data_IF_698338165361
#
_entry.id   IF_698338165361
#
_cell.length_a   1.000
_cell.length_b   1.000
_cell.length_c   1.000
_cell.angle_alpha   90.00
_cell.angle_beta   90.00
_cell.angle_gamma   90.00
#
_symmetry.space_group_name_H-M   'P 1'
#
loop_
_entity.id
_entity.type
_entity.pdbx_description
1 polymer ?
#
# COMPACT_ATOMS: atom_id res chain seq x y z
N UNK A 1 -6.87 3.36 22.54
CA UNK A 1 -5.74 3.33 21.63
C UNK A 1 -5.94 5.03 20.72
N UNK A 2 -7.41 4.37 20.38
CA UNK A 2 -8.02 5.83 19.43
C UNK A 2 -7.92 6.69 19.97
N UNK A 3 -8.58 6.99 21.19
CA UNK A 3 -8.58 8.19 22.02
C UNK A 3 -7.27 9.35 22.31
N UNK A 4 -6.54 8.22 22.44
CA UNK A 4 -5.17 8.70 22.64
C UNK A 4 -5.00 9.36 21.59
N UNK A 5 -4.63 8.66 20.26
CA UNK A 5 -4.17 9.37 19.10
C UNK A 5 -4.82 10.50 18.75
N UNK A 6 -6.23 10.40 18.41
CA UNK A 6 -6.73 11.80 18.19
C UNK A 6 -6.79 12.75 19.30
N UNK A 7 -6.53 12.55 20.42
CA UNK A 7 -6.17 13.65 21.41
C UNK A 7 -4.80 13.96 21.10
N UNK A 8 -3.56 13.65 21.17
CA UNK A 8 -2.72 13.81 20.70
C UNK A 8 -2.51 14.60 19.28
N UNK A 9 -2.97 13.94 18.34
CA UNK A 9 -2.91 14.89 17.17
C UNK A 9 -3.80 16.23 17.00
N UNK A 10 -4.94 16.02 17.67
CA UNK A 10 -5.16 17.32 17.63
C UNK A 10 -4.36 18.48 18.97
N UNK A 11 -3.67 17.88 19.73
CA UNK A 11 -2.70 18.62 20.80
C UNK A 11 -1.66 19.38 19.47
N UNK A 12 -0.85 18.14 18.78
CA UNK A 12 -0.17 18.79 18.20
C UNK A 12 -0.71 19.81 17.02
N UNK A 13 -2.00 19.79 16.44
CA UNK A 13 -2.66 21.11 15.99
C UNK A 13 -2.73 22.01 16.14
N UNK A 14 -2.90 22.29 17.23
CA UNK A 14 -3.05 23.80 18.62
C UNK A 14 -1.74 24.46 18.42
N UNK A 15 -0.63 23.49 18.88
CA UNK A 15 0.51 23.67 18.96
C UNK A 15 0.84 24.30 17.69
N UNK A 16 0.39 23.29 16.39
CA UNK A 16 0.92 24.36 15.23
C UNK A 16 0.25 25.57 14.71
N UNK A 17 -1.01 25.64 15.18
CA UNK A 17 -1.84 26.49 14.86
C UNK A 17 -1.64 27.76 15.77
N UNK A 18 -1.21 27.91 16.93
CA UNK A 18 -0.36 28.23 17.72
C UNK A 18 1.07 28.74 17.47
N UNK A 19 1.74 28.82 16.83
CA UNK A 19 2.54 29.56 15.97
C UNK A 19 4.13 28.81 16.82
N UNK A 20 3.63 27.82 17.63
CA UNK A 20 5.21 27.85 18.63
C UNK A 20 6.34 26.83 18.01
N UNK A 21 5.87 26.48 16.94
CA UNK A 21 7.26 25.70 16.45
C UNK A 21 8.45 26.32 15.46
N UNK A 22 9.25 26.12 15.65
CA UNK A 22 10.59 26.83 15.31
C UNK A 22 10.95 26.26 14.03
N UNK A 23 11.81 26.90 12.99
CA UNK A 23 12.21 26.41 11.59
C UNK A 23 13.36 24.92 12.19
N UNK A 24 13.54 24.60 13.06
CA UNK A 24 14.68 23.75 13.64
C UNK A 24 13.49 22.62 14.05
N UNK A 25 12.42 22.69 14.46
CA UNK A 25 10.87 21.65 15.02
C UNK A 25 10.69 21.29 13.77
N UNK A 26 10.43 21.86 12.34
CA UNK A 26 9.77 22.11 11.13
C UNK A 26 10.83 20.99 10.61
N UNK A 27 12.44 21.22 10.75
CA UNK A 27 13.21 20.31 9.93
C UNK A 27 12.94 18.84 11.00
N UNK A 28 13.46 18.89 11.70
CA UNK A 28 13.25 17.50 12.61
C UNK A 28 11.54 16.91 12.62
N UNK A 29 10.80 17.36 12.22
CA UNK A 29 9.76 16.65 11.79
C UNK A 29 9.82 15.73 10.11
N UNK A 30 10.08 16.89 9.62
CA UNK A 30 10.73 16.31 7.92
C UNK A 30 11.67 15.32 7.85
N UNK A 31 13.03 15.36 8.53
CA UNK A 31 13.59 14.22 8.87
C UNK A 31 12.93 13.17 9.63
N UNK A 32 12.14 12.86 10.86
CA UNK A 32 11.34 11.98 10.99
C UNK A 32 10.60 11.34 10.00
N UNK A 33 9.87 12.09 9.28
CA UNK A 33 9.10 11.93 8.59
C UNK A 33 9.58 10.73 7.40
N UNK A 34 10.75 10.80 7.03
CA UNK A 34 11.69 10.17 5.75
C UNK A 34 12.15 9.02 6.58
N UNK A 35 12.43 9.28 7.85
CA UNK A 35 12.42 7.77 8.24
C UNK A 35 11.26 6.82 8.96
N UNK A 36 10.31 7.34 9.11
CA UNK A 36 8.88 6.42 9.00
C UNK A 36 9.08 6.53 7.89
N UNK A 37 8.99 6.87 6.53
CA UNK A 37 8.38 6.08 5.16
C UNK A 37 9.57 5.00 5.21
N UNK A 38 10.87 5.49 5.38
CA UNK A 38 12.06 4.43 5.14
C UNK A 38 11.89 3.15 5.95
N UNK A 39 11.34 3.54 6.74
CA UNK A 39 11.23 1.87 8.17
C UNK A 39 10.23 1.16 7.14
N UNK A 40 9.00 2.07 6.54
CA UNK A 40 8.25 1.42 5.91
C UNK A 40 8.26 0.32 4.54
N UNK A 41 9.47 1.28 3.73
CA UNK A 41 9.32 0.52 2.77
C UNK A 41 10.48 -0.61 3.07
N UNK A 42 11.09 -0.20 4.16
CA UNK A 42 11.83 -2.07 4.78
C UNK A 42 11.16 -2.99 5.04
N UNK A 43 9.68 -2.70 5.61
CA UNK A 43 9.13 -3.58 5.85
C UNK A 43 8.67 -4.30 4.88
N UNK A 44 7.75 -3.58 3.77
CA UNK A 44 7.56 -3.74 2.60
C UNK A 44 8.80 -4.79 1.35
N UNK A 45 10.07 -4.51 1.46
CA UNK A 45 11.01 -5.33 1.18
C UNK A 45 10.98 -6.11 1.76
N UNK A 46 10.78 -6.49 3.19
CA UNK A 46 10.98 -7.80 3.81
C UNK A 46 9.34 -8.92 3.37
N UNK A 47 8.29 -8.40 2.81
CA UNK A 47 7.33 -8.84 2.40
C UNK A 47 7.85 -9.54 0.99
N UNK A 48 8.38 -8.49 0.18
CA UNK A 48 8.54 -8.47 -1.37
C UNK A 48 9.71 -9.89 -1.67
N UNK A 49 10.69 -9.72 -0.16
CA UNK A 49 12.01 -10.42 -0.33
C UNK A 49 11.33 -11.85 0.11
N UNK A 50 10.07 -12.00 0.74
CA UNK A 50 9.29 -13.57 1.19
C UNK A 50 9.19 -13.97 -0.31
N UNK A 51 8.51 -13.20 -0.63
CA UNK A 51 7.51 -13.79 -2.27
C UNK A 51 8.83 -14.16 -3.10
N UNK A 52 9.97 -13.25 -3.11
CA UNK A 52 11.15 -13.77 -4.20
C UNK A 52 11.95 -14.94 -3.64
N UNK A 53 12.03 -15.22 -2.04
CA UNK A 53 12.77 -16.46 -1.58
C UNK A 53 11.62 -17.63 -1.66
N UNK A 54 10.18 -17.80 -2.26
CA UNK A 54 9.04 -18.84 -2.23
C UNK A 54 9.39 -18.97 -3.90
N UNK A 55 9.09 -18.02 -4.68
CA UNK A 55 8.80 -18.07 -5.49
C UNK A 55 10.47 -18.85 -7.10
N UNK A 56 11.73 -17.82 -6.18
CA UNK A 56 12.95 -18.09 -7.04
C UNK A 56 13.53 -19.17 -6.38
N UNK A 57 13.49 -19.62 -5.08
CA UNK A 57 14.15 -20.20 -4.54
C UNK A 57 13.30 -21.80 -3.90
N UNK A 58 12.69 -21.61 -2.99
CA UNK A 58 12.02 -22.59 -2.27
C UNK A 58 11.31 -23.48 -3.26
N UNK A 59 10.04 -23.08 -4.32
CA UNK A 59 9.63 -23.86 -5.05
C UNK A 59 10.69 -24.43 -6.25
N UNK A 60 11.53 -24.17 -6.56
CA UNK A 60 12.57 -24.45 -7.32
C UNK A 60 13.14 -26.01 -6.63
N UNK A 61 13.80 -25.17 -5.43
CA UNK A 61 14.41 -26.63 -5.04
C UNK A 61 13.23 -27.52 -4.07
N UNK A 62 11.70 -27.60 -3.90
CA UNK A 62 10.51 -28.52 -3.94
C UNK A 62 10.94 -29.41 -5.16
N UNK A 63 10.79 -29.09 -6.17
CA UNK A 63 10.79 -29.47 -7.31
C UNK A 63 12.68 -30.04 -7.78
N UNK A 64 13.09 -30.05 -7.08
CA UNK A 64 14.44 -30.95 -7.39
C UNK A 64 15.49 -30.23 -7.66
N UNK A 65 15.68 -29.00 -8.02
CA UNK A 65 16.90 -28.13 -8.21
C UNK A 65 17.80 -28.20 -7.30
N UNK A 66 18.59 -27.90 -7.82
CA UNK A 66 20.21 -27.88 -7.14
C UNK A 66 20.55 -29.38 -6.50
N UNK A 67 21.10 -29.49 -5.46
CA UNK A 67 21.06 -30.79 -4.43
C UNK A 67 19.82 -31.53 -3.91
N UNK A 68 18.51 -31.05 -4.57
CA UNK A 68 17.35 -31.67 -4.11
C UNK A 68 16.97 -32.44 -4.52
N UNK A 69 17.32 -33.22 -5.68
CA UNK A 69 17.06 -33.92 -6.64
C UNK A 69 16.03 -35.17 -6.66
N UNK A 70 17.17 -35.86 -5.59
CA UNK A 70 17.25 -37.25 -4.51
C UNK A 70 15.48 -36.57 -3.59
N UNK A 71 15.56 -35.54 -3.00
CA UNK A 71 14.81 -35.37 -1.76
C UNK A 71 13.05 -35.33 -2.96
N UNK A 72 13.20 -34.67 -4.04
CA UNK A 72 11.92 -34.26 -4.67
C UNK A 72 11.38 -36.03 -5.28
N UNK A 73 12.58 -37.01 -6.30
CA UNK A 73 12.09 -38.03 -6.25
C UNK A 73 11.35 -39.06 -5.31
N UNK A 74 11.81 -38.83 -3.77
CA UNK A 74 11.34 -39.84 -3.20
C UNK A 74 9.83 -39.22 -2.61
N UNK A 75 10.18 -38.11 -2.19
CA UNK A 75 9.07 -37.23 -1.00
C UNK A 75 7.93 -36.75 -2.19
N UNK A 76 8.06 -36.11 -3.25
CA UNK A 76 7.25 -35.33 -3.86
C UNK A 76 6.98 -35.91 -5.24
N UNK A 77 7.47 -36.78 -5.89
CA UNK A 77 7.84 -37.12 -7.41
C UNK A 77 6.69 -36.68 -8.48
N UNK A 78 5.52 -36.64 -7.96
CA UNK A 78 4.36 -35.73 -8.99
C UNK A 78 4.59 -34.07 -8.75
N UNK A 79 5.17 -33.11 -7.86
CA UNK A 79 5.28 -31.67 -7.87
C UNK A 79 5.90 -31.54 -8.92
N UNK A 80 4.76 -30.56 -9.85
CA UNK A 80 5.52 -29.72 -11.02
C UNK A 80 6.14 -28.22 -10.36
N UNK A 81 7.15 -27.92 -10.46
CA UNK A 81 7.22 -26.09 -9.60
C UNK A 81 6.84 -25.60 -10.42
N UNK A 82 5.72 -24.46 -10.57
CA UNK A 82 5.01 -23.40 -11.27
C UNK A 82 5.03 -22.23 -10.38
N UNK A 83 4.89 -20.82 -10.62
CA UNK A 83 5.00 -20.08 -10.53
C UNK A 83 3.40 -19.01 -11.12
N UNK A 84 2.61 -18.96 -10.61
CA UNK A 84 2.11 -19.14 -9.27
C UNK A 84 1.51 -20.52 -8.83
N UNK A 85 1.68 -20.65 -7.44
CA UNK A 85 1.81 -22.20 -7.30
C UNK A 85 -0.08 -22.63 -6.91
N UNK A 86 -0.89 -22.77 -8.01
CA UNK A 86 -2.46 -22.90 -8.22
C UNK A 86 -2.45 -24.53 -7.69
N UNK A 87 -1.65 -25.91 -8.01
CA UNK A 87 -1.87 -26.62 -7.55
C UNK A 87 -0.94 -26.87 -6.15
N UNK A 88 -1.50 -27.24 -5.14
CA UNK A 88 -0.76 -27.63 -3.44
C UNK A 88 -0.09 -29.04 -3.80
N UNK A 89 0.54 -29.47 -3.47
CA UNK A 89 1.36 -30.86 -3.46
C UNK A 89 0.48 -31.88 -2.19
N UNK A 90 -0.39 -31.06 -1.45
CA UNK A 90 -1.54 -31.69 -0.79
C UNK A 90 -2.77 -32.16 -1.05
N UNK A 91 -3.01 -31.62 -2.89
CA UNK A 91 -4.07 -31.95 -3.63
C UNK A 91 -4.93 -30.55 -3.89
N UNK A 92 -4.56 -29.35 -3.02
CA UNK A 92 -5.62 -27.80 -3.00
C UNK A 92 -5.49 -27.33 -4.50
N UNK A 93 -6.18 -26.83 -5.03
CA UNK A 93 -6.20 -26.59 -6.17
C UNK A 93 -7.16 -25.13 -6.38
N UNK A 94 -6.19 -24.17 -6.90
CA UNK A 94 -6.77 -22.20 -6.60
C UNK A 94 -6.35 -21.58 -8.07
N UNK A 95 -7.31 -21.00 -8.23
CA UNK A 95 -6.51 -19.82 -9.18
C UNK A 95 -6.03 -18.91 -8.64
N UNK A 96 -4.81 -18.06 -9.82
CA UNK A 96 -4.20 -16.52 -9.51
C UNK A 96 -5.14 -16.04 -10.35
N UNK A 97 -4.75 -14.70 -9.08
CA UNK A 97 -5.77 -13.61 -9.89
C UNK A 97 -5.08 -13.16 -11.10
N UNK A 98 -6.14 -12.32 -11.97
CA UNK A 98 -5.88 -11.94 -13.20
C UNK A 98 -5.00 -10.50 -13.30
N UNK A 99 -3.94 -10.54 -13.62
CA UNK A 99 -3.55 -8.88 -13.82
C UNK A 99 -4.46 -8.04 -14.54
N UNK A 100 -5.22 -8.06 -15.67
CA UNK A 100 -6.05 -7.66 -16.25
C UNK A 100 -7.30 -7.62 -16.11
N UNK A 101 -8.08 -6.94 -15.28
CA UNK A 101 -8.96 -6.45 -14.81
C UNK A 101 -9.20 -5.57 -13.75
N UNK A 102 -9.78 -5.99 -11.97
CA UNK A 102 -9.93 -5.11 -11.06
C UNK A 102 -8.09 -4.59 -10.67
N UNK A 103 -6.80 -5.45 -10.76
CA UNK A 103 -6.08 -4.92 -10.42
C UNK A 103 -5.23 -3.76 -11.39
N UNK A 104 -5.91 -3.90 -13.00
CA UNK A 104 -5.31 -2.93 -13.57
C UNK A 104 -5.80 -1.54 -12.88
N UNK A 105 -7.18 -1.77 -13.33
CA UNK A 105 -8.37 -0.48 -12.72
C UNK A 105 -8.10 0.21 -11.64
N UNK A 106 -7.59 -0.77 -10.43
CA UNK A 106 -6.94 -0.37 -9.34
C UNK A 106 -5.52 0.87 -9.71
N UNK A 107 -4.88 -0.08 -10.23
CA UNK A 107 -3.47 1.00 -10.64
C UNK A 107 -4.02 2.22 -11.20
N UNK A 108 -4.25 2.30 -12.67
CA UNK A 108 -5.24 3.39 -12.99
C UNK A 108 -5.75 4.75 -12.28
N UNK A 109 -6.54 3.97 -11.09
CA UNK A 109 -6.99 4.96 -9.93
C UNK A 109 -6.27 5.00 -9.27
N UNK A 110 -5.13 4.32 -8.34
CA UNK A 110 -4.09 5.46 -7.50
C UNK A 110 -2.84 6.24 -8.20
N UNK A 111 -2.79 5.64 -9.69
CA UNK A 111 -1.81 6.72 -10.57
C UNK A 111 -2.27 7.87 -10.65
N UNK A 112 -3.62 8.01 -10.95
CA UNK A 112 -4.23 9.39 -10.91
C UNK A 112 -4.77 9.96 -9.52
N UNK A 113 -4.89 9.00 -8.59
CA UNK A 113 -4.80 9.89 -7.21
C UNK A 113 -3.38 10.87 -7.20
N UNK A 114 -2.21 10.08 -7.02
CA UNK A 114 -0.98 10.80 -7.46
C UNK A 114 -0.79 12.19 -7.97
N UNK A 115 -1.53 12.38 -9.15
CA UNK A 115 -1.38 13.28 -9.92
C UNK A 115 -2.57 14.21 -9.25
N UNK A 116 -3.88 13.82 -8.72
CA UNK A 116 -4.93 14.56 -8.04
C UNK A 116 -3.88 15.33 -6.70
N UNK A 117 -3.17 15.04 -5.84
CA UNK A 117 -2.71 15.08 -4.62
C UNK A 117 -1.79 16.25 -4.83
N UNK A 118 -1.06 15.79 -5.87
CA UNK A 118 0.41 16.78 -6.57
C UNK A 118 -0.34 18.04 -7.56
N UNK A 119 -1.69 17.57 -7.68
CA UNK A 119 -2.24 19.44 -8.00
C UNK A 119 -3.23 20.13 -7.21
N UNK A 120 -3.27 19.50 -5.85
CA UNK A 120 -3.84 19.69 -4.61
C UNK A 120 -2.23 20.72 -4.03
N UNK A 121 -1.50 19.96 -4.19
CA UNK A 121 -0.18 20.28 -3.56
C UNK A 121 0.02 21.92 -3.75
N UNK A 122 0.53 22.18 -5.53
CA UNK A 122 0.24 23.22 -5.91
C UNK A 122 -0.61 24.54 -5.96
N UNK A 123 -1.91 23.62 -5.87
CA UNK A 123 -2.87 24.48 -5.18
C UNK A 123 -2.74 25.29 -4.05
N UNK A 124 -2.37 24.77 -2.79
CA UNK A 124 -1.92 25.04 -1.83
C UNK A 124 -0.30 25.93 -1.60
N UNK A 125 0.13 25.78 -2.61
CA UNK A 125 1.23 26.62 -2.76
C UNK A 125 0.99 28.34 -3.04
N UNK A 126 0.43 27.99 -4.31
CA UNK A 126 -0.96 29.56 -4.80
C UNK A 126 -1.32 29.98 -4.25
N UNK A 127 -2.04 29.44 -2.60
CA UNK A 127 -2.76 30.23 -2.03
C UNK A 127 -4.40 29.83 -2.93
N UNK A 128 -4.24 28.82 -3.82
CA UNK A 128 -5.75 28.49 -4.54
C UNK A 128 -6.35 27.40 -3.81
N UNK A 129 -7.07 27.85 -2.61
CA UNK A 129 -7.75 27.34 -1.86
C UNK A 129 -8.97 26.08 -2.39
N UNK A 130 -9.76 26.50 -3.06
CA UNK A 130 -10.73 25.93 -3.71
C UNK A 130 -9.83 24.78 -4.76
N UNK A 131 -9.13 24.83 -5.38
CA UNK A 131 -8.65 24.06 -6.42
C UNK A 131 -7.72 22.48 -4.83
N UNK A 132 -7.25 23.17 -3.91
CA UNK A 132 -6.56 22.97 -2.88
C UNK A 132 -7.83 21.60 -2.29
N UNK A 133 -9.22 21.78 -2.17
CA UNK A 133 -9.88 20.89 -1.32
C UNK A 133 -10.49 20.15 -2.81
N UNK A 134 -11.12 20.84 -4.01
CA UNK A 134 -11.32 19.82 -4.93
C UNK A 134 -10.42 19.09 -5.20
N UNK A 135 -8.47 18.34 -5.61
CA UNK A 135 -7.91 17.96 -5.44
C UNK A 135 -7.51 16.84 -4.42
N UNK A 136 -7.78 17.21 -3.30
CA UNK A 136 -8.35 16.33 -1.90
C UNK A 136 -9.10 15.71 -1.69
N UNK A 137 -10.65 16.10 -2.44
CA UNK A 137 -11.85 15.11 -2.38
C UNK A 137 -11.88 14.18 -3.46
N UNK A 138 -11.02 14.99 -5.30
CA UNK A 138 -10.76 13.93 -6.19
C UNK A 138 -9.85 12.17 -5.33
N UNK A 139 -8.91 13.16 -4.76
CA UNK A 139 -7.63 12.12 -4.07
C UNK A 139 -8.13 10.71 -3.46
N UNK A 140 -8.86 11.72 -2.39
CA UNK A 140 -9.89 10.60 -1.30
C UNK A 140 -10.90 9.62 -1.94
N UNK A 141 -11.30 10.35 -2.72
CA UNK A 141 -12.73 9.25 -4.08
C UNK A 141 -11.93 8.82 -4.29
N UNK A 142 -10.65 8.62 -5.29
CA UNK A 142 -10.53 7.54 -5.67
C UNK A 142 -9.39 6.41 -5.08
N UNK A 143 -9.20 7.44 -3.67
CA UNK A 143 -8.62 6.28 -2.92
C UNK A 143 -9.95 5.11 -2.48
N UNK A 144 -11.03 5.68 -2.16
CA UNK A 144 -11.93 4.95 -1.50
C UNK A 144 -12.35 4.04 -2.29
N UNK A 145 -12.34 4.61 -3.91
CA UNK A 145 -12.78 3.59 -4.95
C UNK A 145 -11.91 2.34 -5.06
N UNK A 146 -10.36 2.80 -4.69
CA UNK A 146 -9.46 1.68 -4.77
C UNK A 146 -9.87 0.80 -4.33
N UNK A 147 -10.57 1.12 -2.36
CA UNK A 147 -10.46 0.14 -1.53
C UNK A 147 -11.51 -0.47 -1.59
N UNK A 148 -12.45 0.01 -2.25
CA UNK A 148 -13.52 -0.81 -2.69
C UNK A 148 -13.46 -1.93 -3.73
N UNK A 149 -12.83 -1.73 -4.31
CA UNK A 149 -12.29 -2.97 -5.72
C UNK A 149 -11.52 -4.03 -5.08
N UNK A 150 -10.34 -3.65 -4.46
CA UNK A 150 -9.78 -4.04 -3.51
C UNK A 150 -10.82 -5.51 -2.19
N UNK A 151 -11.60 -4.85 -2.03
CA UNK A 151 -12.57 -5.52 -1.37
C UNK A 151 -13.11 -6.90 -2.45
N UNK A 152 -13.73 -6.42 -2.95
CA UNK A 152 -14.26 -7.09 -4.39
C UNK A 152 -13.45 -8.31 -5.11
N UNK A 153 -12.35 -7.53 -5.36
CA UNK A 153 -11.34 -8.71 -5.58
C UNK A 153 -10.81 -10.00 -4.97
N UNK A 154 -10.74 -9.55 -3.24
CA UNK A 154 -10.77 -10.42 -2.25
C UNK A 154 -12.01 -11.46 -2.08
N UNK A 155 -13.03 -10.76 -2.39
CA UNK A 155 -14.37 -11.77 -2.29
C UNK A 155 -14.52 -12.63 -3.56
N UNK A 156 -13.87 -12.03 -4.22
CA UNK A 156 -14.06 -13.15 -5.77
C UNK A 156 -12.42 -14.20 -5.27
N UNK A 157 -11.89 -13.56 -5.16
CA UNK A 157 -10.79 -14.75 -4.76
C UNK A 157 -10.97 -15.96 -3.45
N UNK A 158 -11.74 -15.76 -2.55
CA UNK A 158 -12.61 -16.59 -1.55
C UNK A 158 -13.48 -17.26 -2.11
N UNK A 159 -14.38 -16.53 -2.51
CA UNK A 159 -15.59 -17.21 -3.26
C UNK A 159 -16.01 -18.25 -4.87
N UNK A 160 -15.17 -17.65 -5.51
CA UNK A 160 -14.65 -18.18 -6.55
C UNK A 160 -13.52 -18.77 -7.50
N UNK A 161 -12.18 -18.39 -6.29
CA UNK A 161 -10.54 -18.62 -6.85
C UNK A 161 -10.01 -19.71 -6.00
N UNK A 162 -11.04 -19.89 -4.82
CA UNK A 162 -10.64 -20.96 -3.85
C UNK A 162 -9.00 -20.08 -3.46
N UNK A 163 -8.80 -19.10 -3.89
CA UNK A 163 -7.66 -18.62 -2.90
C UNK A 163 -8.15 -17.31 -1.97
N UNK A 164 -7.31 -17.92 -0.82
CA UNK A 164 -7.48 -18.40 0.65
C UNK A 164 -6.00 -17.43 1.15
N UNK A 165 -6.21 -17.13 2.58
CA UNK A 165 -5.14 -16.54 2.92
C UNK A 165 -4.15 -18.08 3.59
N UNK A 166 -4.91 -19.40 3.31
CA UNK A 166 -4.67 -20.70 3.78
C UNK A 166 -4.59 -21.09 2.85
N UNK A 167 -4.21 -21.24 1.21
CA UNK A 167 -4.18 -21.71 0.28
C UNK A 167 -3.02 -21.91 0.10
N UNK A 168 -2.12 -22.08 0.48
CA UNK A 168 -0.68 -22.05 0.30
C UNK A 168 -0.16 -20.78 0.46
N UNK A 169 1.27 -21.20 -0.21
CA UNK A 169 2.21 -19.59 -0.08
C UNK A 169 2.29 -18.92 -1.18
N UNK A 170 1.14 -19.19 -2.36
CA UNK A 170 0.15 -18.40 -3.27
C UNK A 170 -0.42 -17.25 -2.61
N UNK A 171 -1.58 -17.85 -2.13
CA UNK A 171 -2.38 -17.23 -1.31
C UNK A 171 -1.75 -16.62 0.19
N UNK A 172 -0.83 -16.85 0.78
CA UNK A 172 -0.55 -16.33 1.60
C UNK A 172 0.35 -15.24 1.12
N UNK A 173 1.35 -15.23 0.70
CA UNK A 173 2.11 -14.03 0.37
C UNK A 173 1.27 -13.31 -0.65
N UNK A 174 0.64 -13.21 -1.34
CA UNK A 174 -0.72 -12.28 -1.70
C UNK A 174 -1.40 -11.76 -0.85
N UNK A 175 -2.18 -12.42 -0.29
CA UNK A 175 -2.84 -11.68 0.43
C UNK A 175 -2.38 -11.03 2.27
N UNK A 176 -1.14 -11.31 2.05
CA UNK A 176 0.03 -10.25 3.05
C UNK A 176 -0.01 -9.42 2.30
N UNK A 177 0.61 -9.43 0.93
CA UNK A 177 1.50 -8.61 0.38
C UNK A 177 0.11 -6.83 0.26
N UNK A 178 -1.00 -7.64 -0.50
CA UNK A 178 -1.85 -6.59 -1.00
C UNK A 178 -3.12 -6.01 0.41
N UNK A 179 -2.78 -6.87 1.29
CA UNK A 179 -3.28 -6.96 2.29
C UNK A 179 -2.53 -5.60 3.51
N UNK A 180 -1.50 -5.70 3.60
CA UNK A 180 -0.70 -4.76 4.45
C UNK A 180 -0.96 -3.22 3.07
N UNK A 181 -0.94 -3.73 2.62
CA UNK A 181 -0.77 -2.17 1.46
C UNK A 181 -2.51 -1.64 1.69
N UNK A 182 -3.51 -2.50 1.13
CA UNK A 182 -4.54 -1.82 1.52
C UNK A 182 -4.76 -1.63 3.17
N UNK A 183 -4.38 -1.62 3.74
CA UNK A 183 -4.06 -1.26 5.16
C UNK A 183 -3.51 0.20 5.37
N UNK A 184 -2.49 0.31 4.57
CA UNK A 184 -1.77 1.98 3.99
C UNK A 184 -2.49 2.78 3.74
N UNK A 185 -3.25 2.24 2.29
CA UNK A 185 -4.09 2.87 1.64
C UNK A 185 -4.87 3.34 2.71
N UNK A 186 -5.54 2.53 3.61
CA UNK A 186 -6.73 3.00 4.61
C UNK A 186 -6.20 4.08 5.48
N UNK A 187 -5.15 3.82 6.13
CA UNK A 187 -4.11 5.00 6.67
C UNK A 187 -3.86 6.44 6.06
N UNK A 188 -3.33 6.30 5.16
CA UNK A 188 -3.25 7.48 4.28
C UNK A 188 -4.77 7.94 3.84
N UNK A 189 -5.91 7.37 3.56
CA UNK A 189 -7.32 7.71 3.17
C UNK A 189 -7.94 8.96 4.47
N UNK A 190 -7.71 8.26 5.77
CA UNK A 190 -7.77 9.03 7.06
C UNK A 190 -7.05 10.07 6.87
N UNK A 191 -5.82 9.80 7.18
CA UNK A 191 -4.70 11.03 6.90
C UNK A 191 -5.25 12.33 6.16
N UNK A 192 -5.86 11.98 4.93
CA UNK A 192 -6.03 12.89 3.48
C UNK A 192 -7.50 13.32 3.82
N UNK A 193 -8.11 12.56 4.96
CA UNK A 193 -9.36 12.90 5.00
C UNK A 193 -9.44 14.15 6.28
N UNK A 194 -8.57 13.75 7.22
CA UNK A 194 -8.08 14.99 8.23
C UNK A 194 -7.62 16.24 7.23
N UNK A 195 -6.63 15.98 6.28
CA UNK A 195 -6.12 17.12 6.05
C UNK A 195 -7.11 18.15 4.44
N UNK A 196 -8.21 17.47 4.50
CA UNK A 196 -9.27 17.79 3.77
C UNK A 196 -10.20 18.75 4.68
N UNK A 197 -10.66 18.12 5.87
CA UNK A 197 -11.30 19.29 7.00
C UNK A 197 -9.80 20.27 7.31
N UNK A 198 -8.76 20.22 7.76
CA UNK A 198 -7.74 20.98 8.09
C UNK A 198 -7.53 22.15 6.60
N UNK A 199 -8.05 21.96 5.54
CA UNK A 199 -7.68 23.31 4.45
C UNK A 199 -9.05 23.69 3.94
N UNK A 200 -10.97 22.83 4.45
CA UNK A 200 -11.58 23.60 4.45
C UNK A 200 -11.79 24.37 5.84
N UNK A 201 -11.31 24.08 6.56
CA UNK A 201 -10.73 24.97 8.20
C UNK A 201 -9.51 26.01 7.90
N UNK A 202 -9.32 26.10 7.24
CA UNK A 202 -7.79 27.18 6.71
C UNK A 202 -6.38 26.91 7.36
N UNK A 203 -6.59 25.58 7.94
CA UNK A 203 -5.30 25.63 8.84
C UNK A 203 -3.98 25.26 8.37
N UNK A 204 -3.78 25.79 7.14
CA UNK A 204 -2.70 25.84 5.98
C UNK A 204 -2.39 26.93 5.33
N UNK A 205 -1.05 27.33 5.31
CA UNK A 205 -0.51 28.41 4.11
C UNK A 205 0.49 27.86 3.36
N UNK A 206 1.13 28.80 2.21
CA UNK A 206 2.28 28.10 1.15
C UNK A 206 3.51 28.13 1.91
N UNK A 207 3.49 28.56 3.18
CA UNK A 207 5.09 28.46 3.99
C UNK A 207 4.86 27.56 5.18
N UNK A 208 3.72 27.32 5.57
CA UNK A 208 3.58 26.05 7.05
C UNK A 208 2.28 25.43 6.38
N UNK A 209 2.72 24.38 6.01
CA UNK A 209 1.48 23.17 5.45
C UNK A 209 2.51 21.65 5.62
N UNK A 210 3.37 21.41 6.36
CA UNK A 210 4.32 20.56 6.64
C UNK A 210 3.45 19.34 6.75
N UNK A 211 2.48 19.58 7.80
CA UNK A 211 1.79 18.23 7.46
C UNK A 211 0.76 17.92 6.74
N UNK A 212 0.84 18.58 5.55
CA UNK A 212 0.11 18.25 4.29
C UNK A 212 1.30 17.92 3.52
N UNK A 213 2.31 18.28 3.68
CA UNK A 213 3.25 17.88 2.61
C UNK A 213 3.82 16.10 3.10
N UNK A 214 3.95 16.25 4.37
CA UNK A 214 4.08 14.60 4.91
C UNK A 214 2.81 13.51 4.57
N UNK A 215 1.77 14.19 4.79
CA UNK A 215 0.30 13.14 4.12
C UNK A 215 0.94 12.84 2.51
N UNK A 216 1.13 13.79 1.87
CA UNK A 216 1.54 13.73 0.19
C UNK A 216 2.45 12.75 0.01
N UNK A 217 3.80 12.92 1.02
CA UNK A 217 4.57 12.07 0.63
C UNK A 217 4.28 10.41 0.78
N UNK A 218 3.40 10.55 2.02
CA UNK A 218 3.07 8.91 2.46
C UNK A 218 2.10 8.56 1.25
N UNK A 219 1.60 9.01 0.49
CA UNK A 219 0.03 9.01 -0.45
C UNK A 219 0.83 8.33 -1.52
N UNK A 220 2.19 9.35 -2.13
CA UNK A 220 3.14 8.85 -2.94
C UNK A 220 3.72 7.99 -3.04
N UNK A 221 4.18 7.05 -1.39
CA UNK A 221 4.66 5.98 -0.75
C UNK A 221 3.87 5.02 -1.01
N UNK A 222 2.90 5.07 -0.79
CA UNK A 222 2.00 3.74 -0.67
C UNK A 222 1.81 3.56 -2.46
N UNK A 223 1.31 4.68 -3.26
CA UNK A 223 1.36 4.27 -4.62
C UNK A 223 2.58 3.60 -5.12
N UNK A 224 3.64 4.37 -5.17
CA UNK A 224 5.24 3.56 -5.06
C UNK A 224 5.18 1.67 -4.43
N UNK A 225 4.41 1.75 -3.82
CA UNK A 225 4.55 -0.02 -3.19
C UNK A 225 3.41 -0.27 -4.17
N UNK A 226 2.08 0.33 -4.74
CA UNK A 226 0.78 -0.37 -5.08
C UNK A 226 1.63 -1.05 -6.51
N UNK A 227 3.07 0.05 -7.34
CA UNK A 227 3.43 -0.25 -8.65
C UNK A 227 4.37 -1.50 -8.45
N UNK A 228 4.80 -1.51 -7.34
CA UNK A 228 6.11 -2.92 -7.10
C UNK A 228 4.73 -4.18 -6.59
N UNK A 229 3.57 -4.05 -6.44
CA UNK A 229 2.41 -5.22 -6.05
C UNK A 229 2.18 -5.63 -7.21
N UNK A 230 1.79 -4.40 -8.23
CA UNK A 230 1.37 -4.77 -9.48
C UNK A 230 2.32 -6.20 -10.61
N UNK A 231 3.57 -4.98 -10.66
CA UNK A 231 4.50 -5.83 -10.84
C UNK A 231 4.74 -7.22 -10.87
N UNK A 232 5.32 -7.29 -9.35
CA UNK A 232 5.84 -8.78 -8.68
C UNK A 232 4.69 -9.84 -7.97
N UNK A 233 3.51 -9.07 -7.83
CA UNK A 233 2.67 -9.72 -7.57
C UNK A 233 1.44 -10.76 -8.73
N UNK A 234 0.72 -9.22 -9.39
CA UNK A 234 0.60 -9.75 -10.90
C UNK A 234 0.78 -9.92 -12.48
N UNK A 235 1.31 -9.71 -12.51
CA UNK A 235 2.06 -9.58 -13.97
C UNK A 235 3.21 -10.79 -14.00
N UNK A 236 3.87 -11.02 -12.79
CA UNK A 236 5.20 -12.24 -12.78
C UNK A 236 4.75 -12.82 -11.59
#
# INVERSE_FOLDING_TARGET
LTYFLVGWFRDMINESMGGVYSAQVGKSYRIGMVWFIGSEVMFFAALFGALFYARELAVPWLGGAGNNAMTHAILWPDFIPQWPLTKTPSGEVTEAMPPWGLPLVNTILLVTSSFTITWAHHALKAGNRRNLIIGLILTLGLGSTFLFFQAEEYMEAYQHMGLTLGSGIYGSTFFMLTGFHGMHVTLGSIMLLVMLIRSIKGHFTAENHFAFEATSWYWHFVDVVWLGLFIFVYIF
#
